data_IF_270951400803
#
_entry.id   IF_270951400803
#
_cell.length_a   1.000
_cell.length_b   1.000
_cell.length_c   1.000
_cell.angle_alpha   90.00
_cell.angle_beta   90.00
_cell.angle_gamma   90.00
#
_symmetry.space_group_name_H-M   'P 1'
#
loop_
_entity.id
_entity.type
_entity.pdbx_description
1 polymer ?
#
# COMPACT_ATOMS: atom_id res chain seq x y z
N UNK A 1 18.72 27.31 -20.63
CA UNK A 1 17.97 26.13 -20.13
C UNK A 1 18.23 25.42 -21.34
N UNK A 2 19.27 24.60 -21.49
CA UNK A 2 19.05 23.41 -22.51
C UNK A 2 18.10 22.23 -22.05
N UNK A 3 17.11 22.55 -22.99
CA UNK A 3 16.01 21.22 -23.27
C UNK A 3 16.74 20.18 -23.48
N UNK A 4 17.10 19.29 -22.55
CA UNK A 4 17.68 18.02 -22.75
C UNK A 4 16.53 16.95 -23.40
N UNK A 5 17.10 16.62 -24.37
CA UNK A 5 16.04 15.56 -25.16
C UNK A 5 16.31 14.54 -24.97
N UNK A 6 15.36 13.49 -23.64
CA UNK A 6 15.08 11.96 -23.48
C UNK A 6 15.07 11.27 -25.07
N UNK A 7 16.18 10.48 -24.86
CA UNK A 7 16.30 9.47 -26.50
C UNK A 7 14.47 8.76 -26.20
N UNK A 8 14.27 8.35 -28.13
CA UNK A 8 13.22 7.74 -27.90
C UNK A 8 13.07 6.18 -27.23
N UNK A 9 13.91 5.63 -26.99
CA UNK A 9 14.44 4.44 -26.52
C UNK A 9 14.48 4.33 -24.90
N UNK A 10 14.86 5.68 -24.28
CA UNK A 10 14.88 5.87 -22.65
C UNK A 10 13.28 5.74 -22.23
N UNK A 11 12.88 6.30 -23.16
CA UNK A 11 11.29 6.84 -22.32
C UNK A 11 9.90 5.74 -22.58
N UNK A 12 10.33 6.01 -21.37
CA UNK A 12 8.80 4.58 -20.68
C UNK A 12 7.35 4.98 -21.44
N UNK A 13 6.96 3.73 -21.84
CA UNK A 13 5.65 3.74 -22.89
C UNK A 13 4.61 4.46 -21.83
N UNK A 14 3.71 5.08 -22.16
CA UNK A 14 2.73 5.77 -21.62
C UNK A 14 1.62 4.70 -20.64
N UNK A 15 1.54 3.22 -21.35
CA UNK A 15 0.69 2.48 -20.39
C UNK A 15 1.82 2.13 -19.59
N UNK A 16 2.94 1.91 -19.48
CA UNK A 16 3.84 1.50 -18.32
C UNK A 16 3.93 2.12 -17.18
N UNK A 17 3.97 3.36 -17.62
CA UNK A 17 3.95 4.55 -16.73
C UNK A 17 2.46 4.44 -15.81
N UNK A 18 1.49 4.53 -17.11
CA UNK A 18 0.32 4.26 -16.05
C UNK A 18 -0.16 3.11 -15.09
N UNK A 19 0.40 2.24 -15.55
CA UNK A 19 0.23 1.02 -14.63
C UNK A 19 1.58 0.91 -13.29
N UNK A 20 2.28 1.43 -13.78
CA UNK A 20 3.35 2.47 -12.44
C UNK A 20 2.76 3.12 -11.35
N UNK A 21 1.96 3.97 -11.92
CA UNK A 21 1.31 5.10 -11.24
C UNK A 21 0.05 4.64 -10.86
N UNK A 22 -0.79 3.77 -11.40
CA UNK A 22 -1.54 3.07 -10.23
C UNK A 22 -1.44 1.73 -9.54
N UNK A 23 0.02 1.35 -9.36
CA UNK A 23 0.57 0.90 -8.45
C UNK A 23 1.10 1.47 -7.05
N UNK A 24 1.23 2.62 -7.30
CA UNK A 24 1.61 3.95 -6.56
C UNK A 24 0.68 4.59 -5.74
N UNK A 25 -0.58 4.47 -6.56
CA UNK A 25 -1.69 4.76 -6.46
C UNK A 25 -2.16 3.59 -5.36
N UNK A 26 -2.25 2.70 -5.23
CA UNK A 26 -2.93 1.18 -3.95
C UNK A 26 -1.49 1.60 -2.87
N UNK A 27 -0.69 1.65 -3.50
CA UNK A 27 0.38 1.22 -2.45
C UNK A 27 0.43 2.89 -1.35
N UNK A 28 -0.49 3.70 -1.74
CA UNK A 28 -0.35 4.90 -0.83
C UNK A 28 -2.08 4.84 -0.29
N UNK A 29 -3.17 3.91 -0.84
CA UNK A 29 -4.56 4.00 -1.09
C UNK A 29 -4.49 3.00 0.53
N UNK A 30 -3.94 1.69 0.30
CA UNK A 30 -4.08 0.84 1.44
C UNK A 30 -4.02 1.34 2.49
N UNK A 31 -2.28 2.01 2.86
CA UNK A 31 -1.81 2.47 4.56
C UNK A 31 -2.69 3.30 4.73
N UNK A 32 -3.18 4.41 4.40
CA UNK A 32 -4.02 5.54 4.11
C UNK A 32 -5.40 4.91 4.71
N UNK A 33 -6.30 3.95 4.03
CA UNK A 33 -7.30 3.28 4.70
C UNK A 33 -7.26 2.91 6.35
N UNK A 34 -6.02 2.03 6.40
CA UNK A 34 -5.68 1.44 7.58
C UNK A 34 -5.27 3.01 8.59
N UNK A 35 -5.25 3.48 8.52
CA UNK A 35 -5.10 5.02 9.08
C UNK A 35 -6.01 5.56 9.90
N UNK A 36 -7.55 5.27 8.54
CA UNK A 36 -8.83 5.84 9.34
C UNK A 36 -9.01 4.64 9.69
N UNK A 37 -8.76 3.21 9.64
CA UNK A 37 -9.42 2.06 10.39
C UNK A 37 -9.34 2.13 11.84
N UNK A 38 -8.14 2.48 12.62
CA UNK A 38 -7.50 2.64 13.67
C UNK A 38 -8.43 3.73 14.45
N UNK A 39 -9.40 5.37 13.67
CA UNK A 39 -10.47 5.94 14.49
C UNK A 39 -11.56 4.93 14.83
N UNK A 40 -11.80 4.01 13.75
CA UNK A 40 -13.24 3.44 13.83
C UNK A 40 -13.11 2.33 14.87
N UNK A 41 -11.65 1.79 15.05
CA UNK A 41 -11.39 1.62 16.57
C UNK A 41 -11.99 2.15 17.16
N UNK A 42 -11.25 3.17 17.67
CA UNK A 42 -11.70 4.17 18.73
C UNK A 42 -12.74 4.82 18.91
N UNK A 43 -14.16 5.44 17.99
CA UNK A 43 -14.95 5.86 18.02
C UNK A 43 -16.18 4.96 17.82
N UNK A 44 -15.93 4.26 17.41
CA UNK A 44 -17.11 2.76 16.74
C UNK A 44 -17.36 1.93 17.72
N UNK A 45 -16.13 1.06 17.61
CA UNK A 45 -15.93 -0.33 18.15
C UNK A 45 -15.55 0.17 20.03
N UNK A 46 -14.96 1.50 20.15
CA UNK A 46 -15.10 2.45 21.90
C UNK A 46 -13.65 1.49 22.17
N UNK A 47 -12.57 0.90 21.21
CA UNK A 47 -11.60 0.47 21.71
C UNK A 47 -10.25 1.49 22.60
N UNK A 48 -9.94 0.55 23.63
CA UNK A 48 -9.23 1.63 24.67
C UNK A 48 -8.07 2.49 23.61
N UNK A 49 -7.58 3.76 24.11
CA UNK A 49 -6.46 4.22 23.02
C UNK A 49 -5.14 3.70 23.18
N UNK A 50 -4.88 3.04 24.33
CA UNK A 50 -3.60 2.60 24.43
C UNK A 50 -3.56 0.97 23.66
N UNK A 51 -4.53 0.29 23.31
CA UNK A 51 -4.24 -0.49 22.54
C UNK A 51 -4.65 0.09 21.43
N UNK A 52 -5.68 0.86 21.15
CA UNK A 52 -5.16 1.30 19.22
C UNK A 52 -4.00 1.99 19.34
N UNK A 53 -3.38 2.37 20.60
CA UNK A 53 -1.93 3.09 19.90
C UNK A 53 -0.90 1.82 19.58
N UNK A 54 -0.77 0.56 20.88
CA UNK A 54 -0.50 -0.35 20.01
C UNK A 54 -0.13 -1.23 18.95
N UNK A 55 -2.03 -1.13 18.56
CA UNK A 55 -1.75 -1.45 17.21
C UNK A 55 -1.54 -0.84 15.56
N UNK A 56 -1.77 0.41 15.95
CA UNK A 56 -0.68 1.53 15.29
C UNK A 56 0.78 1.53 15.26
N UNK A 57 1.69 0.71 16.52
CA UNK A 57 2.73 0.81 16.44
C UNK A 57 3.30 -0.06 16.40
N UNK A 58 2.32 -0.93 16.71
CA UNK A 58 3.55 -2.57 16.62
C UNK A 58 3.53 -3.16 15.06
N UNK A 59 2.98 -2.49 14.18
CA UNK A 59 2.67 -3.26 13.07
C UNK A 59 3.96 -2.57 12.33
N UNK A 60 4.22 -0.82 12.30
CA UNK A 60 5.62 -0.06 11.68
C UNK A 60 7.09 -0.82 12.19
N UNK A 61 6.56 -1.13 13.44
CA UNK A 61 8.42 -2.05 14.53
C UNK A 61 8.31 -3.10 13.12
N UNK A 62 7.05 -3.60 13.01
CA UNK A 62 7.36 -5.08 12.18
C UNK A 62 7.82 -4.80 10.74
N UNK A 63 7.05 -3.93 10.28
CA UNK A 63 7.29 -3.43 8.83
C UNK A 63 8.73 -2.72 8.56
N UNK A 64 9.36 -2.13 9.59
CA UNK A 64 11.10 -1.76 9.12
C UNK A 64 11.71 -2.85 9.52
N UNK A 65 11.52 -3.94 9.60
CA UNK A 65 12.30 -4.99 9.87
C UNK A 65 12.18 -5.83 8.78
N UNK A 66 10.76 -6.01 8.08
CA UNK A 66 10.30 -6.77 7.02
C UNK A 66 10.49 -6.20 5.27
N UNK A 67 11.01 -4.84 5.37
CA UNK A 67 10.84 -4.13 4.42
C UNK A 67 12.54 -4.20 3.98
N UNK A 68 13.96 -4.13 4.66
CA UNK A 68 15.06 -4.67 3.98
C UNK A 68 14.99 -6.01 3.95
N UNK A 69 14.45 -7.25 4.38
CA UNK A 69 14.73 -8.31 4.41
C UNK A 69 14.03 -8.92 2.90
N UNK A 70 12.79 -8.25 2.58
CA UNK A 70 12.10 -8.30 0.83
C UNK A 70 12.90 -7.65 0.10
N UNK A 71 13.82 -6.57 0.61
CA UNK A 71 14.40 -6.08 -0.89
C UNK A 71 15.66 -7.07 -1.14
N UNK A 72 16.28 -7.53 0.31
CA UNK A 72 17.68 -8.53 -0.56
C UNK A 72 16.44 -9.97 -0.78
N UNK A 73 15.65 -10.16 -0.37
CA UNK A 73 14.70 -11.11 -1.18
C UNK A 73 14.36 -11.10 -2.65
N UNK A 74 13.62 -9.99 -2.92
CA UNK A 74 13.70 -9.55 -4.23
C UNK A 74 14.63 -9.17 -5.45
N UNK A 75 16.36 -8.58 -4.85
CA UNK A 75 17.46 -8.20 -5.37
C UNK A 75 17.56 -10.05 -5.78
N UNK A 76 17.94 -11.13 -5.13
CA UNK A 76 18.50 -12.09 -5.47
C UNK A 76 17.71 -13.01 -6.26
N UNK A 77 16.25 -12.76 -6.08
CA UNK A 77 15.38 -14.07 -7.04
C UNK A 77 16.01 -13.94 -7.83
N UNK A 78 16.19 -15.10 -8.89
CA UNK A 78 16.21 -15.33 -10.44
C UNK A 78 15.26 -16.27 -10.39
N UNK A 79 14.09 -15.51 -11.70
CA UNK A 79 12.57 -16.55 -11.93
C UNK A 79 12.78 -15.77 -13.29
N UNK A 80 11.94 -16.95 -14.01
CA UNK A 80 12.15 -16.67 -15.46
C UNK A 80 10.65 -15.80 -16.14
N UNK A 81 9.94 -15.12 -15.04
CA UNK A 81 9.41 -14.18 -15.14
C UNK A 81 9.83 -12.46 -15.13
N UNK A 82 11.29 -12.66 -14.69
CA UNK A 82 11.74 -11.85 -14.33
C UNK A 82 12.10 -11.51 -12.55
N UNK A 83 13.19 -10.82 -12.02
CA UNK A 83 13.53 -10.32 -10.46
C UNK A 83 11.92 -10.15 -9.68
N UNK A 84 11.61 -9.02 -10.49
CA UNK A 84 10.64 -8.39 -9.06
C UNK A 84 9.03 -8.70 -9.58
N UNK A 85 8.40 -8.78 -10.82
CA UNK A 85 7.37 -8.85 -11.03
C UNK A 85 6.27 -10.46 -10.60
N UNK A 86 7.01 -11.44 -10.96
CA UNK A 86 5.89 -12.11 -9.57
C UNK A 86 5.86 -11.73 -8.15
N UNK A 87 6.80 -10.74 -7.92
CA UNK A 87 6.18 -10.66 -6.25
C UNK A 87 5.32 -9.37 -6.22
N UNK A 88 5.40 -8.72 -7.05
CA UNK A 88 4.42 -7.68 -6.83
C UNK A 88 2.91 -7.90 -7.32
N UNK A 89 2.83 -9.35 -8.27
CA UNK A 89 1.66 -10.07 -8.61
C UNK A 89 1.08 -10.89 -7.40
N UNK A 90 2.27 -11.62 -6.60
CA UNK A 90 1.22 -12.06 -5.36
C UNK A 90 1.08 -10.99 -4.55
N UNK A 91 1.87 -10.24 -4.37
CA UNK A 91 1.72 -9.61 -2.97
C UNK A 91 0.54 -8.46 -3.27
N UNK A 92 0.46 -8.32 -4.35
CA UNK A 92 -0.89 -7.48 -4.93
C UNK A 92 -2.59 -8.32 -4.91
N UNK A 93 -2.37 -9.35 -4.90
CA UNK A 93 -3.43 -10.36 -4.83
C UNK A 93 -3.48 -10.85 -3.09
N UNK A 94 -2.69 -10.96 -2.23
CA UNK A 94 -2.49 -11.26 -1.15
C UNK A 94 -3.11 -9.99 -0.65
N UNK A 95 -2.50 -8.49 -0.51
CA UNK A 95 -2.70 -7.60 -0.03
C UNK A 95 -3.96 -7.08 -0.05
N UNK A 96 -4.77 -7.50 -1.46
CA UNK A 96 -6.30 -7.39 -1.47
C UNK A 96 -6.77 -7.80 -0.89
N UNK A 97 -6.52 -9.42 -0.70
CA UNK A 97 -7.16 -10.12 -0.12
C UNK A 97 -7.47 -10.22 1.31
N UNK A 98 -6.28 -10.06 2.05
CA UNK A 98 -5.87 -9.51 3.45
C UNK A 98 -6.70 -8.54 3.65
N UNK A 99 -6.54 -7.14 3.11
CA UNK A 99 -7.48 -6.00 3.13
C UNK A 99 -8.83 -6.02 3.50
N UNK A 100 -9.39 -6.55 2.13
CA UNK A 100 -10.44 -7.26 2.31
C UNK A 100 -11.02 -7.99 3.90
N UNK A 101 -10.45 -9.10 4.22
CA UNK A 101 -10.82 -9.48 6.04
C UNK A 101 -10.25 -8.66 6.67
N UNK A 102 -9.57 -7.67 6.87
CA UNK A 102 -9.43 -6.96 7.93
C UNK A 102 -10.75 -6.00 8.10
N UNK A 103 -11.41 -5.71 6.90
CA UNK A 103 -12.82 -5.28 7.29
C UNK A 103 -13.88 -5.92 7.84
N UNK A 104 -13.79 -7.35 7.96
CA UNK A 104 -14.53 -8.60 8.33
C UNK A 104 -14.94 -8.20 9.62
N UNK A 105 -14.61 -7.04 11.09
CA UNK A 105 -14.52 -7.05 12.06
C UNK A 105 -15.93 -6.82 12.75
N UNK A 106 -16.61 -7.67 13.69
CA UNK A 106 -17.78 -7.74 14.26
C UNK A 106 -17.87 -6.98 15.19
N UNK A 107 -18.69 -6.06 15.71
CA UNK A 107 -18.75 -5.04 16.85
C UNK A 107 -19.06 -6.20 18.29
N UNK A 108 -20.01 -7.14 17.74
CA UNK A 108 -20.05 -8.02 18.78
C UNK A 108 -18.98 -9.08 19.47
N UNK A 109 -18.16 -9.06 18.65
CA UNK A 109 -16.96 -10.21 19.12
C UNK A 109 -15.98 -9.14 20.07
N UNK A 110 -15.99 -9.88 21.24
CA UNK A 110 -15.00 -8.84 22.71
C UNK A 110 -13.79 -8.29 22.14
N UNK A 111 -13.41 -7.26 22.86
CA UNK A 111 -12.65 -5.96 22.43
C UNK A 111 -11.11 -6.80 23.02
N UNK A 112 -11.05 -8.30 23.08
CA UNK A 112 -9.40 -8.53 23.03
C UNK A 112 -9.52 -9.63 21.79
N UNK A 113 -10.85 -9.94 21.37
CA UNK A 113 -10.63 -10.97 20.28
C UNK A 113 -10.30 -10.15 18.91
N UNK A 114 -11.28 -8.86 18.95
CA UNK A 114 -10.78 -7.68 17.89
C UNK A 114 -9.35 -7.03 17.76
N UNK A 115 -8.57 -7.13 19.05
CA UNK A 115 -7.33 -6.98 19.32
C UNK A 115 -6.73 -7.80 18.46
N UNK A 116 -7.07 -8.95 18.91
CA UNK A 116 -5.94 -10.11 18.10
C UNK A 116 -5.74 -10.42 16.70
N UNK A 117 -7.14 -10.37 16.22
CA UNK A 117 -7.88 -10.34 14.84
C UNK A 117 -7.22 -9.39 13.99
N UNK A 118 -7.34 -8.09 14.54
CA UNK A 118 -6.69 -6.88 13.82
C UNK A 118 -5.43 -6.96 13.97
N UNK A 119 -4.71 -7.71 15.34
CA UNK A 119 -2.72 -7.22 15.07
C UNK A 119 -2.53 -8.49 14.51
N UNK A 120 -2.80 -9.93 13.95
CA UNK A 120 -2.67 -10.48 13.53
C UNK A 120 -2.91 -10.55 11.69
N UNK A 121 -4.19 -9.88 11.44
CA UNK A 121 -3.98 -9.68 10.25
C UNK A 121 -3.32 -8.50 9.99
N UNK A 122 -3.36 -7.52 10.57
CA UNK A 122 -2.25 -6.52 10.02
C UNK A 122 -1.18 -6.85 9.78
N UNK A 123 -0.39 -7.93 10.66
CA UNK A 123 1.05 -8.23 10.36
C UNK A 123 1.21 -9.12 9.14
N UNK A 124 -0.02 -9.74 8.62
CA UNK A 124 0.10 -10.48 7.61
C UNK A 124 -0.04 -9.45 6.32
N UNK A 125 -0.95 -8.72 6.50
CA UNK A 125 -1.20 -8.11 5.37
C UNK A 125 0.02 -7.16 4.79
N UNK A 126 0.83 -6.38 5.93
CA UNK A 126 2.19 -6.00 6.28
C UNK A 126 3.15 -6.85 5.12
N UNK A 127 3.06 -7.89 5.71
CA UNK A 127 3.99 -8.95 5.01
C UNK A 127 4.01 -8.89 3.35
N UNK A 128 2.40 -9.00 2.78
CA UNK A 128 1.72 -9.06 1.60
C UNK A 128 2.37 -7.36 0.76
N UNK A 129 1.50 -6.47 1.52
CA UNK A 129 2.30 -4.95 0.91
C UNK A 129 3.41 -4.57 0.95
N UNK A 130 4.60 -5.72 1.86
CA UNK A 130 5.93 -5.36 1.56
C UNK A 130 6.34 -5.73 0.66
N UNK A 131 5.56 -7.21 0.20
CA UNK A 131 6.30 -7.67 -1.06
C UNK A 131 5.65 -7.57 -2.49
N UNK A 132 5.03 -6.28 -2.00
CA UNK A 132 4.07 -5.37 -3.46
C UNK A 132 5.14 -4.49 -3.45
N UNK A 133 5.31 -3.73 -2.22
CA UNK A 133 5.82 -2.40 -1.86
C UNK A 133 7.32 -2.06 -2.51
N UNK A 134 8.35 -3.12 -1.78
CA UNK A 134 9.10 -3.23 -2.13
C UNK A 134 10.06 -3.07 -3.68
N UNK A 135 9.20 -3.92 -4.19
CA UNK A 135 9.59 -4.97 -5.77
C UNK A 135 9.14 -4.15 -6.33
N UNK A 136 7.84 -3.17 -6.25
CA UNK A 136 7.40 -2.08 -7.09
C UNK A 136 8.32 -1.11 -7.26
N UNK A 137 8.53 0.02 -6.15
CA UNK A 137 9.25 0.54 -5.96
C UNK A 137 11.06 0.49 -6.36
N UNK A 138 11.23 -0.74 -6.27
CA UNK A 138 12.46 -0.95 -6.75
C UNK A 138 12.72 -0.78 -8.70
N UNK A 139 11.29 -1.35 -9.09
CA UNK A 139 11.19 -1.46 -10.93
C UNK A 139 11.22 -0.51 -11.26
N UNK A 140 10.52 1.09 -10.57
CA UNK A 140 10.89 2.07 -11.08
C UNK A 140 11.91 2.78 -11.22
N UNK A 141 13.10 2.03 -10.65
CA UNK A 141 14.68 2.65 -10.97
C UNK A 141 15.08 1.94 -11.99
N UNK A 142 14.22 0.70 -12.43
CA UNK A 142 14.86 0.09 -13.47
C UNK A 142 14.49 0.18 -14.95
N UNK A 143 13.54 1.06 -14.95
CA UNK A 143 12.55 0.90 -16.20
C UNK A 143 13.27 2.13 -17.05
N UNK A 144 14.31 2.91 -16.92
CA UNK A 144 15.16 3.74 -17.71
C UNK A 144 15.98 3.85 -17.22
N UNK A 145 17.23 3.87 -18.05
CA UNK A 145 18.68 4.54 -17.98
C UNK A 145 18.56 6.00 -17.71
N UNK A 146 17.88 6.83 -17.85
CA UNK A 146 17.73 8.30 -17.88
C UNK A 146 17.37 8.96 -16.64
N UNK A 147 18.35 9.58 -16.21
CA UNK A 147 17.75 10.43 -15.08
C UNK A 147 16.61 11.50 -14.99
N UNK A 148 16.38 11.96 -16.07
CA UNK A 148 15.50 12.96 -16.07
C UNK A 148 14.11 12.50 -16.74
N UNK A 149 13.90 10.95 -16.91
CA UNK A 149 12.80 10.18 -17.58
C UNK A 149 13.02 9.59 -16.11
N UNK A 150 13.78 9.38 -15.58
CA UNK A 150 13.95 8.39 -13.92
C UNK A 150 12.69 9.57 -13.30
N UNK A 151 13.38 10.86 -13.28
CA UNK A 151 13.16 11.90 -12.16
C UNK A 151 11.39 12.04 -12.41
N UNK A 152 11.33 12.22 -13.99
CA UNK A 152 9.26 12.09 -14.16
C UNK A 152 8.75 11.22 -14.11
N UNK A 153 9.29 9.83 -14.23
CA UNK A 153 8.51 8.96 -13.88
C UNK A 153 8.00 8.80 -12.33
N UNK A 154 9.26 8.59 -11.62
CA UNK A 154 9.00 9.30 -10.29
C UNK A 154 7.74 9.63 -9.65
N UNK A 155 7.96 11.26 -10.17
CA UNK A 155 6.88 12.64 -9.88
C UNK A 155 5.79 12.23 -10.79
N UNK A 156 5.32 11.50 -11.69
CA UNK A 156 4.49 10.92 -11.78
C UNK A 156 3.80 9.82 -10.87
N UNK A 157 4.34 8.80 -10.61
CA UNK A 157 3.80 8.02 -9.43
C UNK A 157 3.72 8.61 -8.18
N UNK A 158 4.08 9.03 -8.29
CA UNK A 158 4.31 9.67 -6.72
C UNK A 158 3.05 11.20 -6.55
N UNK A 159 2.94 11.60 -7.45
CA UNK A 159 1.52 12.44 -8.04
C UNK A 159 -0.13 11.43 -7.84
N UNK A 160 0.33 10.02 -8.39
CA UNK A 160 -1.00 9.57 -8.58
C UNK A 160 -1.01 8.37 -7.23
N UNK A 161 0.14 8.86 -6.01
CA UNK A 161 -0.23 8.08 -4.89
C UNK A 161 -0.35 9.39 -4.61
N UNK A 162 -0.61 10.41 -4.17
CA UNK A 162 -1.31 11.48 -3.43
C UNK A 162 -2.92 11.61 -4.07
N UNK A 163 -3.32 11.73 -4.38
CA UNK A 163 -4.03 11.44 -5.00
C UNK A 163 -5.02 10.13 -4.74
N UNK A 164 -4.57 9.36 -4.00
CA UNK A 164 -5.19 8.36 -3.35
C UNK A 164 -5.42 8.93 -1.68
N UNK A 165 -4.40 9.40 -1.58
CA UNK A 165 -4.73 10.53 -0.14
C UNK A 165 -5.90 11.62 0.12
N UNK A 166 -6.07 11.95 -1.13
CA UNK A 166 -7.22 13.11 -1.06
C UNK A 166 -8.48 12.02 -1.49
N UNK A 167 -8.96 11.23 -1.51
CA UNK A 167 -9.34 10.06 -1.74
C UNK A 167 -9.89 9.36 -0.47
N UNK A 168 -8.88 9.11 0.29
CA UNK A 168 -9.48 8.35 1.62
C UNK A 168 -10.54 9.14 2.21
N UNK A 169 -10.23 10.02 2.82
CA UNK A 169 -10.64 10.93 3.68
C UNK A 169 -12.94 10.63 3.27
N UNK A 170 -12.88 10.45 1.98
CA UNK A 170 -14.08 10.79 1.23
C UNK A 170 -14.75 8.75 1.80
N UNK A 171 -14.40 8.34 1.78
CA UNK A 171 -14.77 6.98 2.45
C UNK A 171 -14.94 7.41 3.34
N UNK A 172 -14.70 8.07 4.48
CA UNK A 172 -15.29 8.07 6.26
C UNK A 172 -16.44 9.05 5.79
N UNK A 173 -16.73 9.71 4.68
CA UNK A 173 -18.28 10.95 4.23
C UNK A 173 -19.43 9.53 3.99
N UNK A 174 -18.74 8.70 3.18
CA UNK A 174 -19.65 8.16 2.91
C UNK A 174 -19.79 6.51 3.76
N UNK A 175 -18.97 6.13 4.38
CA UNK A 175 -19.35 5.41 5.71
C UNK A 175 -19.73 5.80 7.20
N UNK A 176 -19.89 7.35 7.00
CA UNK A 176 -20.02 7.67 8.42
C UNK A 176 -21.67 8.26 7.87
N UNK A 177 -22.22 7.95 6.62
CA UNK A 177 -23.30 8.99 6.20
C UNK A 177 -24.74 7.89 6.55
N UNK A 178 -25.11 8.16 7.20
CA UNK A 178 -26.63 6.54 7.45
C UNK A 178 -27.74 6.54 6.20
N UNK A 179 -27.67 7.84 5.67
CA UNK A 179 -28.88 7.26 4.36
C UNK A 179 -28.34 6.87 3.19
N UNK A 180 -26.75 6.46 2.91
CA UNK A 180 -26.24 5.59 2.06
C UNK A 180 -26.74 4.27 2.67
N UNK A 181 -27.09 3.67 3.66
CA UNK A 181 -27.00 2.09 3.76
C UNK A 181 -28.33 1.84 4.00
N UNK A 182 -29.02 2.82 4.40
CA UNK A 182 -30.95 2.75 4.50
C UNK A 182 -31.49 2.08 3.51
N UNK A 183 -31.38 0.87 2.96
CA UNK A 183 -32.05 0.23 2.07
C UNK A 183 -32.66 -1.05 2.60
#
# INVERSE_FOLDING_TARGET
>A
MSTYKTAAKDKVPIGQKAAFGAGHFVLNLLPGALGFFMFFLLTAFGMDPFLAGLLGGLPRIFDAITDPIMGFISDNTKSKWGRRRPYIFIGAIASGLLFAALWQLDAENGQTYNFWYFLILSLIFLIGNTMYATPLVGLGYEMTSDYNERTRLMAFANTMGQIAWMIVPWFWVIIADPEVFSD
#
